data_IF_833229543367
#
_entry.id   IF_833229543367
#
_cell.length_a   1.000
_cell.length_b   1.000
_cell.length_c   1.000
_cell.angle_alpha   90.00
_cell.angle_beta   90.00
_cell.angle_gamma   90.00
#
_symmetry.space_group_name_H-M   'P 1'
#
loop_
_entity.id
_entity.type
_entity.pdbx_description
1 polymer ?
#
# COMPACT_ATOMS: atom_id res chain seq x y z
N UNK A 1 8.78 -20.84 -17.87
CA UNK A 1 9.39 -20.18 -17.06
C UNK A 1 8.82 -19.53 -16.27
N UNK A 2 8.38 -19.31 -15.22
CA UNK A 2 8.07 -18.25 -13.66
C UNK A 2 8.54 -17.38 -13.34
N UNK A 3 8.99 -15.95 -13.66
CA UNK A 3 10.05 -15.10 -13.27
C UNK A 3 9.04 -14.29 -11.90
N UNK A 4 9.56 -14.10 -10.65
CA UNK A 4 8.77 -13.49 -9.77
C UNK A 4 8.89 -12.10 -10.14
N UNK A 5 8.15 -11.01 -10.60
CA UNK A 5 8.19 -9.50 -11.12
C UNK A 5 7.63 -8.94 -9.91
N UNK A 6 8.91 -7.89 -9.62
CA UNK A 6 8.52 -7.12 -8.58
C UNK A 6 7.34 -6.24 -9.16
N UNK A 7 6.85 -5.42 -7.87
CA UNK A 7 5.67 -4.78 -8.76
C UNK A 7 5.88 -3.23 -8.32
N UNK A 8 5.75 -2.68 -9.61
CA UNK A 8 5.77 -0.86 -9.35
C UNK A 8 4.93 -0.34 -8.39
N UNK A 9 5.19 0.71 -7.68
CA UNK A 9 4.48 1.17 -7.27
C UNK A 9 2.92 1.37 -7.72
N UNK A 10 3.06 1.59 -9.06
CA UNK A 10 1.64 1.90 -9.40
C UNK A 10 0.70 0.78 -9.70
N UNK A 11 1.49 -0.45 -10.18
CA UNK A 11 1.34 -2.20 -9.91
C UNK A 11 0.62 -2.50 -8.66
N UNK A 12 1.38 -2.17 -7.63
CA UNK A 12 1.07 -2.26 -6.20
C UNK A 12 -0.05 -1.78 -5.66
N UNK A 13 -0.81 -0.66 -6.10
CA UNK A 13 -1.98 0.03 -5.94
C UNK A 13 -3.40 -0.19 -6.58
N UNK A 14 -2.72 -1.01 -7.96
CA UNK A 14 -3.93 -1.59 -8.85
C UNK A 14 -3.95 -3.16 -7.82
N UNK A 15 -3.17 -3.96 -7.74
CA UNK A 15 -3.13 -5.16 -7.22
C UNK A 15 -4.08 -4.69 -5.88
N UNK A 16 -4.04 -4.09 -4.96
CA UNK A 16 -4.40 -3.56 -4.30
C UNK A 16 -5.93 -3.24 -4.04
N UNK A 17 -6.46 -2.85 -5.23
CA UNK A 17 -7.41 -2.05 -5.43
C UNK A 17 -8.45 -2.84 -6.34
N UNK A 18 -7.53 -4.84 -6.54
CA UNK A 18 -8.59 -5.50 -6.90
C UNK A 18 -9.13 -6.77 -5.85
N UNK A 19 -7.97 -6.73 -4.61
CA UNK A 19 -7.88 -7.68 -3.49
C UNK A 19 -8.50 -7.09 -2.34
N UNK A 20 -8.82 -5.69 -2.21
CA UNK A 20 -9.12 -5.22 -0.80
C UNK A 20 -10.60 -4.69 -1.16
N UNK A 21 -11.22 -4.83 -0.29
CA UNK A 21 -12.55 -4.36 0.28
C UNK A 21 -12.60 -2.68 1.08
N UNK A 22 -13.62 -2.03 0.33
CA UNK A 22 -13.59 -0.58 1.03
C UNK A 22 -12.10 0.26 0.82
N UNK A 23 -11.17 0.05 0.10
CA UNK A 23 -10.04 1.25 0.13
C UNK A 23 -10.39 2.17 -0.31
N UNK A 24 -10.19 3.40 -0.07
CA UNK A 24 -10.89 4.69 -0.42
C UNK A 24 -9.73 5.65 -1.29
N UNK A 25 -8.75 5.26 -0.49
CA UNK A 25 -7.47 6.11 -1.58
C UNK A 25 -6.17 5.28 -0.83
N UNK A 26 -5.08 5.17 -1.80
CA UNK A 26 -3.88 5.00 -1.20
C UNK A 26 -2.69 6.00 -1.88
N UNK A 27 -1.32 5.23 -1.44
CA UNK A 27 -0.56 5.69 -2.02
C UNK A 27 1.05 5.11 -1.18
N UNK A 28 1.86 4.81 -1.96
CA UNK A 28 2.97 3.87 -2.34
C UNK A 28 4.01 5.39 -1.88
N UNK A 29 4.86 5.47 -0.87
CA UNK A 29 5.61 6.33 -0.56
C UNK A 29 6.85 5.39 -0.52
N UNK A 30 8.50 6.33 -0.95
CA UNK A 30 10.02 5.85 -0.52
C UNK A 30 9.79 5.88 0.67
N UNK A 31 11.58 5.39 1.31
CA UNK A 31 12.02 5.77 2.72
C UNK A 31 12.12 6.82 3.06
N UNK A 32 12.09 7.80 2.15
CA UNK A 32 11.70 9.26 2.77
C UNK A 32 10.80 9.84 2.82
N UNK A 33 9.74 9.18 2.06
CA UNK A 33 8.42 9.63 2.50
C UNK A 33 7.46 10.48 1.34
N UNK A 34 8.67 10.73 0.08
CA UNK A 34 8.02 11.34 -1.26
C UNK A 34 7.22 9.75 -1.77
N UNK A 35 5.97 10.91 -2.12
CA UNK A 35 5.08 9.16 -3.15
C UNK A 35 5.58 9.21 -4.31
N UNK A 36 5.79 8.04 -4.64
CA UNK A 36 5.73 7.91 -5.89
C UNK A 36 4.78 7.19 -6.60
N UNK A 37 3.53 6.71 -6.26
CA UNK A 37 2.43 6.50 -6.77
C UNK A 37 1.21 6.79 -5.91
N UNK A 38 0.01 7.26 -6.51
CA UNK A 38 -1.58 7.24 -5.57
C UNK A 38 -1.66 8.34 -5.36
N UNK A 39 -2.33 8.38 -4.27
CA UNK A 39 -2.55 9.97 -4.04
C UNK A 39 -1.73 10.89 -2.67
N UNK A 40 -0.93 11.92 -2.99
CA UNK A 40 -0.47 12.88 -2.33
C UNK A 40 -0.81 13.21 -0.97
N UNK A 41 -2.42 13.31 -0.92
CA UNK A 41 -2.85 13.77 0.18
C UNK A 41 -2.60 12.73 1.61
N UNK A 42 -1.88 11.88 0.64
CA UNK A 42 -1.74 10.88 1.73
C UNK A 42 -0.16 11.06 2.26
N UNK A 43 0.75 11.49 1.57
CA UNK A 43 1.79 12.16 2.40
C UNK A 43 2.01 12.52 3.66
N UNK A 44 2.54 11.88 4.50
CA UNK A 44 2.56 12.06 6.00
C UNK A 44 1.70 11.50 7.02
N UNK A 45 0.41 11.03 6.32
CA UNK A 45 -1.07 10.47 7.38
C UNK A 45 -0.23 9.43 7.84
N UNK A 46 -0.85 9.55 9.54
CA UNK A 46 -0.76 8.42 10.69
C UNK A 46 -1.32 7.34 10.31
N UNK A 47 -1.11 6.09 10.79
CA UNK A 47 -2.07 5.57 11.75
C UNK A 47 -3.55 6.21 12.27
N UNK A 48 -4.65 5.48 11.96
CA UNK A 48 -5.44 6.20 12.77
C UNK A 48 -7.03 5.28 12.58
N UNK A 49 -8.62 5.39 12.94
CA UNK A 49 -9.51 4.85 12.73
C UNK A 49 -9.79 4.47 10.94
N UNK A 50 -9.00 5.45 9.94
CA UNK A 50 -9.56 4.80 8.66
C UNK A 50 -8.62 5.37 8.04
N UNK A 51 -7.32 4.98 8.46
CA UNK A 51 -6.06 5.08 7.59
C UNK A 51 -5.01 3.96 8.31
N UNK A 52 -4.42 2.86 7.34
CA UNK A 52 -3.47 2.30 7.94
C UNK A 52 -2.58 2.52 7.00
N UNK A 53 -1.48 1.68 7.44
CA UNK A 53 0.15 2.47 7.43
C UNK A 53 0.96 1.05 7.45
N UNK A 54 1.48 0.33 6.41
CA UNK A 54 2.67 -0.45 6.56
C UNK A 54 3.88 -0.23 6.26
N UNK A 55 4.97 -0.52 6.63
CA UNK A 55 6.30 0.47 6.31
C UNK A 55 7.21 -0.84 6.17
N UNK A 56 7.96 -0.92 5.16
CA UNK A 56 9.51 -1.29 5.36
C UNK A 56 10.89 -0.64 5.12
N UNK A 57 11.67 -1.39 5.22
CA UNK A 57 12.83 -0.80 5.02
C UNK A 57 13.40 0.20 4.38
N UNK A 58 12.27 0.27 2.89
CA UNK A 58 12.79 0.84 1.43
C UNK A 58 11.26 1.46 1.29
N UNK A 59 10.16 0.88 1.48
CA UNK A 59 8.88 1.56 1.39
C UNK A 59 7.94 1.66 2.16
N UNK A 60 6.85 2.66 2.28
CA UNK A 60 5.46 2.59 2.39
C UNK A 60 4.14 2.31 1.92
N UNK A 61 3.19 1.81 2.42
CA UNK A 61 1.68 2.05 1.90
C UNK A 61 1.15 2.42 2.88
N UNK A 62 0.23 3.62 2.39
CA UNK A 62 -0.51 4.06 3.36
C UNK A 62 -1.39 4.02 2.23
N UNK A 63 -3.37 3.31 3.14
CA UNK A 63 -4.65 3.69 2.75
C UNK A 63 -5.38 4.25 3.74
N UNK A 64 -6.37 4.84 3.05
CA UNK A 64 -7.46 5.16 3.74
C UNK A 64 -8.79 4.41 3.39
N UNK A 65 -9.55 3.98 4.28
CA UNK A 65 -10.76 2.69 4.25
C UNK A 65 -11.82 3.08 4.84
N UNK A 66 -12.82 2.82 4.21
CA UNK A 66 -14.31 2.73 4.55
C UNK A 66 -14.48 2.15 5.78
N UNK A 67 -15.93 1.95 6.66
CA UNK A 67 -16.12 1.09 7.06
C UNK A 67 -16.27 -0.47 7.22
N UNK A 68 -16.45 -0.57 5.62
CA UNK A 68 -16.34 -1.98 5.69
C UNK A 68 -14.49 -3.06 5.27
N UNK A 69 -13.88 -2.10 5.46
CA UNK A 69 -12.65 -2.73 5.30
C UNK A 69 -12.49 -3.51 6.36
N UNK A 70 -11.51 -4.28 5.37
CA UNK A 70 -11.55 -6.03 6.56
C UNK A 70 -9.87 -5.78 7.04
N UNK A 71 -9.87 -5.14 8.33
CA UNK A 71 -8.32 -4.36 8.18
C UNK A 71 -7.61 -5.56 8.27
N UNK A 72 -7.35 -6.73 8.81
CA UNK A 72 -6.48 -7.47 9.02
C UNK A 72 -6.40 -8.68 8.00
N UNK A 73 -7.04 -8.78 7.15
CA UNK A 73 -7.05 -9.17 6.08
C UNK A 73 -6.65 -7.79 4.90
N UNK A 74 -6.69 -7.01 4.92
CA UNK A 74 -5.89 -5.90 4.38
C UNK A 74 -4.42 -5.48 4.78
N UNK A 75 -4.11 -5.71 6.23
CA UNK A 75 -2.56 -5.31 6.60
C UNK A 75 -1.67 -6.25 6.22
N UNK A 76 -2.73 -7.64 5.60
CA UNK A 76 -1.60 -8.69 5.26
C UNK A 76 -1.89 -8.57 4.14
N UNK A 77 -2.68 -8.02 2.99
CA UNK A 77 -2.57 -7.64 1.85
C UNK A 77 -1.04 -6.55 1.35
N UNK A 78 -0.93 -5.60 2.38
CA UNK A 78 -0.39 -4.59 2.50
C UNK A 78 0.96 -4.73 2.89
N UNK A 79 1.35 -5.90 3.34
CA UNK A 79 2.45 -6.85 3.28
C UNK A 79 3.03 -7.35 2.19
N UNK A 80 2.12 -8.36 1.84
CA UNK A 80 2.61 -8.44 0.75
C UNK A 80 3.00 -7.42 -0.87
N UNK A 81 2.14 -6.60 -0.59
CA UNK A 81 2.14 -5.59 -1.69
C UNK A 81 3.61 -5.05 -1.45
N UNK A 82 4.10 -4.30 0.25
CA UNK A 82 5.43 -4.39 0.29
C UNK A 82 6.64 -5.40 -0.17
N UNK A 83 6.53 -6.17 0.10
CA UNK A 83 7.59 -7.53 -0.25
C UNK A 83 7.17 -7.75 -1.67
N UNK A 84 6.77 -7.79 -2.52
CA UNK A 84 6.92 -7.47 -3.69
C UNK A 84 7.39 -5.99 -4.13
N UNK A 85 7.12 -5.07 -3.87
CA UNK A 85 7.62 -3.88 -4.11
C UNK A 85 9.69 -4.00 -3.84
N UNK A 86 9.78 -4.39 -2.69
CA UNK A 86 11.33 -4.17 -2.09
C UNK A 86 11.82 -5.70 -2.80
N UNK A 87 10.89 -6.46 -3.98
CA UNK A 87 12.40 -7.19 -4.64
C UNK A 87 12.80 -6.21 -5.57
N UNK A 88 12.55 -5.60 -6.16
CA UNK A 88 13.45 -4.89 -7.10
C UNK A 88 14.53 -4.14 -6.73
#
# INVERSE_FOLDING_TARGET
MTTRSALTPAGALGWLATLSIDVRAAAVLDAAGTVLAGDPALAGAGEGPDVMVARSERHAIVVRTGPRALKHLLRADLRAALEGLDIA
#
